data_IF_066808676419
#
_entry.id   IF_066808676419
#
_cell.length_a   1.000
_cell.length_b   1.000
_cell.length_c   1.000
_cell.angle_alpha   90.00
_cell.angle_beta   90.00
_cell.angle_gamma   90.00
#
_symmetry.space_group_name_H-M   'P 1'
#
loop_
_entity.id
_entity.type
_entity.pdbx_description
1 polymer ?
#
# COMPACT_ATOMS: atom_id res chain seq x y z
N UNK A 1 12.18 7.95 -18.13
CA UNK A 1 11.75 9.37 -17.73
C UNK A 1 11.06 9.64 -17.05
N UNK A 2 11.05 8.89 -15.87
CA UNK A 2 10.37 9.40 -14.85
C UNK A 2 10.98 10.96 -14.04
N UNK A 3 11.71 11.46 -14.47
CA UNK A 3 12.11 12.57 -13.73
C UNK A 3 11.97 13.76 -13.86
N UNK A 4 10.64 14.39 -14.59
CA UNK A 4 9.94 15.32 -14.04
C UNK A 4 8.41 15.13 -13.39
N UNK A 5 8.34 14.20 -13.66
CA UNK A 5 6.84 13.60 -12.80
C UNK A 5 6.76 13.59 -11.55
N UNK A 6 5.64 13.96 -11.54
CA UNK A 6 5.48 14.08 -9.62
C UNK A 6 4.31 13.26 -9.13
N UNK A 7 3.26 13.34 -9.77
CA UNK A 7 2.33 12.69 -10.19
C UNK A 7 2.28 11.73 -11.64
N UNK A 8 1.85 10.13 -11.04
CA UNK A 8 1.35 9.09 -11.75
C UNK A 8 -0.23 8.73 -11.72
N UNK A 9 -0.69 8.24 -12.40
CA UNK A 9 -2.01 7.67 -12.34
C UNK A 9 -1.77 6.75 -13.53
N UNK A 10 -2.24 5.41 -13.25
CA UNK A 10 -2.22 4.18 -13.88
C UNK A 10 -3.41 3.13 -14.09
N UNK A 11 -4.31 3.26 -15.29
CA UNK A 11 -5.56 2.60 -15.69
C UNK A 11 -5.37 1.51 -16.41
N UNK A 12 -5.86 0.51 -15.75
CA UNK A 12 -6.16 -0.83 -16.34
C UNK A 12 -7.07 -0.75 -17.75
N UNK A 13 -8.12 -0.10 -17.99
CA UNK A 13 -9.35 0.05 -18.70
C UNK A 13 -9.62 1.49 -19.47
N UNK A 14 -9.71 1.83 -20.58
CA UNK A 14 -10.74 3.16 -20.50
C UNK A 14 -11.94 3.44 -19.34
N UNK A 15 -12.11 4.04 -18.41
CA UNK A 15 -13.27 4.27 -17.51
C UNK A 15 -13.18 5.02 -17.47
N UNK A 16 -14.55 5.55 -18.28
CA UNK A 16 -14.94 6.89 -18.01
C UNK A 16 -16.03 6.94 -16.53
N UNK A 17 -14.96 6.91 -15.53
CA UNK A 17 -15.94 6.54 -14.49
C UNK A 17 -15.25 7.92 -13.39
N UNK A 18 -15.64 8.93 -12.94
CA UNK A 18 -15.66 10.19 -12.28
C UNK A 18 -13.67 10.34 -11.72
N UNK A 19 -13.36 11.37 -12.45
CA UNK A 19 -12.05 11.85 -13.02
C UNK A 19 -11.39 11.35 -11.23
N UNK A 20 -10.06 11.48 -10.76
CA UNK A 20 -9.18 12.01 -9.95
C UNK A 20 -8.31 12.43 -10.72
N UNK A 21 -8.43 13.38 -11.45
CA UNK A 21 -7.55 14.76 -12.21
C UNK A 21 -6.83 14.36 -13.94
N UNK A 22 -7.49 15.17 -14.80
CA UNK A 22 -6.72 15.60 -15.98
C UNK A 22 -5.23 15.96 -15.95
N UNK A 23 -4.22 16.00 -16.69
CA UNK A 23 -3.50 16.19 -17.24
C UNK A 23 -3.99 17.55 -16.87
N UNK A 24 -3.51 18.60 -15.92
CA UNK A 24 -3.65 20.25 -16.24
C UNK A 24 -1.96 20.45 -15.68
N UNK A 25 -1.70 21.43 -17.17
CA UNK A 25 -0.37 22.54 -17.36
C UNK A 25 1.10 21.84 -16.41
N UNK A 26 1.91 21.99 -17.27
CA UNK A 26 3.22 21.72 -17.38
C UNK A 26 4.31 20.64 -16.98
N UNK A 27 3.75 19.58 -17.40
CA UNK A 27 4.64 18.35 -17.55
C UNK A 27 5.26 17.37 -16.56
N UNK A 28 4.70 17.86 -15.31
CA UNK A 28 4.68 17.13 -13.83
C UNK A 28 4.14 15.83 -13.96
N UNK A 29 2.89 15.87 -14.16
CA UNK A 29 1.76 14.69 -14.29
C UNK A 29 1.64 13.95 -15.59
N UNK A 30 1.48 12.38 -14.91
CA UNK A 30 1.16 11.42 -15.99
C UNK A 30 0.40 10.37 -15.80
N UNK A 31 -0.27 10.13 -16.90
CA UNK A 31 -1.34 9.06 -16.70
C UNK A 31 -0.83 8.10 -18.15
N UNK A 32 -1.21 6.62 -17.75
CA UNK A 32 -0.74 5.80 -18.59
C UNK A 32 -2.58 4.99 -18.59
N UNK A 33 -3.28 4.88 -19.86
CA UNK A 33 -4.36 4.07 -19.53
C UNK A 33 -4.13 2.66 -20.75
N UNK A 34 -5.08 1.49 -20.54
CA UNK A 34 -4.75 0.57 -21.00
C UNK A 34 -3.80 -0.26 -21.03
N UNK A 35 -3.37 0.01 -19.84
CA UNK A 35 -2.36 -1.07 -19.63
C UNK A 35 -2.72 -2.67 -19.42
N UNK A 36 -4.34 -2.70 -19.35
CA UNK A 36 -4.26 -4.24 -19.28
C UNK A 36 -4.11 -5.11 -20.86
N UNK A 37 -4.08 -4.22 -21.78
CA UNK A 37 -3.98 -4.56 -23.15
C UNK A 37 -1.95 -4.75 -23.56
N UNK A 38 -1.68 -5.00 -22.41
CA UNK A 38 -0.04 -5.30 -22.06
C UNK A 38 -0.09 -6.75 -21.19
N UNK A 39 -0.47 -7.57 -21.64
CA UNK A 39 -0.90 -8.96 -20.29
C UNK A 39 1.07 -9.47 -19.74
N UNK A 40 1.90 -8.80 -20.83
CA UNK A 40 2.96 -9.18 -20.38
C UNK A 40 4.13 -8.16 -18.99
N UNK A 41 3.23 -7.09 -18.81
CA UNK A 41 3.25 -5.92 -18.21
C UNK A 41 3.07 -6.71 -16.44
N UNK A 42 3.91 -7.30 -16.29
CA UNK A 42 3.97 -7.29 -14.52
C UNK A 42 4.04 -5.88 -13.80
N UNK A 43 4.81 -5.71 -14.14
CA UNK A 43 5.58 -4.16 -12.78
C UNK A 43 5.42 -2.79 -13.64
N UNK A 44 4.78 -1.65 -13.04
CA UNK A 44 4.82 -0.49 -13.46
C UNK A 44 6.60 -0.01 -14.44
N UNK A 45 7.60 -0.16 -13.33
CA UNK A 45 8.82 -0.03 -13.45
C UNK A 45 9.73 -1.37 -14.45
N UNK A 46 10.28 -0.88 -14.85
CA UNK A 46 11.85 -1.94 -15.44
C UNK A 46 12.58 -2.18 -14.36
N UNK A 47 13.24 -2.74 -14.42
CA UNK A 47 14.32 -3.50 -13.27
C UNK A 47 15.88 -2.64 -13.45
N UNK A 48 16.23 -1.42 -14.43
CA UNK A 48 16.82 -1.11 -14.64
C UNK A 48 16.86 0.60 -13.52
N UNK A 49 17.82 0.34 -12.36
CA UNK A 49 17.45 1.25 -11.80
C UNK A 49 16.73 2.47 -11.38
N UNK A 50 15.79 2.25 -11.43
CA UNK A 50 14.61 3.84 -11.34
C UNK A 50 14.30 4.40 -10.17
N UNK A 51 15.35 5.23 -10.10
CA UNK A 51 14.69 6.41 -8.75
C UNK A 51 13.48 7.22 -9.53
N UNK A 52 12.61 6.63 -9.12
CA UNK A 52 11.70 7.50 -9.02
C UNK A 52 11.00 8.35 -8.03
N UNK A 53 12.68 8.99 -7.62
CA UNK A 53 12.45 10.01 -6.55
C UNK A 53 11.86 11.22 -6.54
N UNK A 54 11.26 11.73 -7.95
CA UNK A 54 10.51 13.11 -8.22
C UNK A 54 9.04 12.56 -7.64
N UNK A 55 8.72 11.48 -8.06
CA UNK A 55 7.00 11.21 -7.79
C UNK A 55 6.60 11.60 -6.00
N UNK A 56 5.78 11.72 -6.25
CA UNK A 56 5.07 12.54 -5.09
C UNK A 56 3.67 11.93 -5.08
N UNK A 57 3.27 11.50 -5.98
CA UNK A 57 1.59 10.67 -6.32
C UNK A 57 1.55 9.67 -6.83
N UNK A 58 1.23 8.74 -6.46
CA UNK A 58 1.06 7.07 -7.34
C UNK A 58 -0.30 6.48 -7.06
N UNK A 59 -1.01 6.85 -7.90
CA UNK A 59 -2.51 5.91 -8.26
C UNK A 59 -2.56 4.95 -9.30
N UNK A 60 -2.94 3.77 -9.17
CA UNK A 60 -3.56 2.93 -9.99
C UNK A 60 -4.55 2.51 -9.94
N UNK A 61 -5.24 2.22 -10.94
CA UNK A 61 -7.12 1.85 -11.03
C UNK A 61 -6.96 0.79 -11.60
N UNK A 62 -7.84 -0.25 -11.63
CA UNK A 62 -8.08 -1.36 -12.33
C UNK A 62 -7.18 -1.75 -13.05
N UNK A 63 -5.96 -2.48 -12.64
CA UNK A 63 -4.60 -2.94 -13.30
C UNK A 63 -4.88 -4.29 -13.44
N UNK A 64 -5.26 -5.23 -13.67
CA UNK A 64 -5.48 -6.52 -13.33
C UNK A 64 -4.46 -7.81 -14.15
N UNK A 65 -3.43 -6.91 -14.75
CA UNK A 65 -2.32 -7.64 -15.04
C UNK A 65 -0.79 -7.18 -14.32
N UNK A 66 -1.14 -6.66 -13.09
CA UNK A 66 0.02 -5.96 -12.44
C UNK A 66 0.05 -7.42 -11.42
N UNK A 67 1.25 -8.10 -10.95
CA UNK A 67 0.91 -8.68 -10.10
C UNK A 67 2.00 -7.78 -8.68
N UNK A 68 2.59 -6.44 -8.94
CA UNK A 68 3.06 -5.75 -7.84
C UNK A 68 2.95 -4.16 -8.38
N UNK A 69 3.83 -3.72 -7.49
CA UNK A 69 3.81 -2.11 -8.05
C UNK A 69 4.97 -1.81 -8.57
N UNK A 70 5.92 -1.95 -8.31
CA UNK A 70 7.72 -1.82 -8.61
C UNK A 70 8.40 -2.86 -8.03
N UNK A 71 9.61 -3.29 -9.08
CA UNK A 71 10.79 -4.15 -8.13
C UNK A 71 11.04 -3.59 -6.92
N UNK A 72 11.91 -4.37 -6.29
CA UNK A 72 12.64 -4.31 -5.28
C UNK A 72 13.45 -3.04 -4.98
N UNK A 73 14.09 -3.08 -6.10
CA UNK A 73 15.60 -2.05 -6.33
C UNK A 73 14.62 -0.53 -6.33
N UNK A 74 13.51 -0.71 -6.56
CA UNK A 74 12.90 1.18 -6.67
C UNK A 74 13.13 1.79 -5.40
N UNK A 75 13.40 2.41 -5.66
CA UNK A 75 13.10 4.07 -4.06
C UNK A 75 12.25 5.60 -4.33
N UNK A 76 11.41 6.02 -3.64
CA UNK A 76 10.58 6.75 -3.65
C UNK A 76 10.83 7.83 -2.23
N UNK A 77 11.83 8.30 -3.06
CA UNK A 77 11.96 9.67 -1.41
C UNK A 77 10.93 10.72 -1.79
N UNK A 78 10.12 10.93 -2.44
CA UNK A 78 9.13 12.15 -2.42
C UNK A 78 7.87 11.63 -2.53
N UNK A 79 7.88 10.22 -2.47
CA UNK A 79 6.32 9.88 -2.30
C UNK A 79 5.75 10.16 -0.78
N UNK A 80 4.28 10.94 -1.64
CA UNK A 80 3.48 11.63 -0.32
C UNK A 80 2.42 10.69 -0.21
N UNK A 81 1.44 9.78 -1.33
CA UNK A 81 0.10 9.77 -1.39
C UNK A 81 0.36 8.19 -2.58
N UNK A 82 -0.04 7.54 -2.07
CA UNK A 82 -0.18 5.77 -3.03
C UNK A 82 -1.10 5.21 -2.59
N UNK A 83 -2.62 5.43 -3.89
CA UNK A 83 -3.84 4.84 -3.88
C UNK A 83 -3.60 3.66 -5.14
N UNK A 84 -4.71 2.55 -4.78
CA UNK A 84 -4.12 1.48 -5.33
C UNK A 84 -6.07 0.85 -5.30
N UNK A 85 -6.83 0.61 -6.65
CA UNK A 85 -7.88 0.53 -6.27
C UNK A 85 -8.67 -0.60 -7.74
N UNK A 86 -9.20 -1.24 -7.15
CA UNK A 86 -10.06 -2.32 -8.67
C UNK A 86 -8.31 -3.32 -9.00
N UNK A 87 -7.93 -3.20 -8.48
CA UNK A 87 -6.52 -4.15 -9.35
C UNK A 87 -6.49 -5.45 -8.84
N UNK A 88 -7.76 -6.75 -9.96
CA UNK A 88 -7.63 -7.79 -8.92
C UNK A 88 -6.04 -8.98 -9.22
N UNK A 89 -5.51 -8.74 -10.02
CA UNK A 89 -4.07 -9.50 -10.27
C UNK A 89 -3.17 -9.56 -9.60
N UNK A 90 -3.25 -8.16 -8.42
CA UNK A 90 -2.17 -7.44 -7.42
C UNK A 90 -2.15 -8.54 -6.47
N UNK A 91 -1.13 -9.25 -6.30
CA UNK A 91 -0.86 -10.04 -4.79
C UNK A 91 0.15 -9.21 -3.73
N UNK A 92 0.55 -8.18 -3.86
CA UNK A 92 1.25 -7.11 -2.66
C UNK A 92 1.54 -6.13 -3.73
N UNK A 93 1.57 -4.95 -2.59
CA UNK A 93 1.61 -3.81 -3.31
C UNK A 93 3.13 -3.27 -3.27
N UNK A 94 4.10 -4.09 -2.27
CA UNK A 94 5.37 -3.46 -2.20
C UNK A 94 6.20 -4.47 -1.40
N UNK A 95 7.04 -4.48 -2.02
CA UNK A 95 8.78 -5.16 -0.89
C UNK A 95 9.22 -4.33 0.29
N UNK A 96 9.66 -5.09 1.30
CA UNK A 96 10.54 -4.31 2.19
C UNK A 96 11.70 -3.24 1.85
N UNK A 97 12.22 -3.50 1.09
CA UNK A 97 13.11 -2.68 0.15
C UNK A 97 12.27 -1.72 0.05
N UNK A 98 11.49 -1.56 -0.93
CA UNK A 98 10.88 -0.15 -1.38
C UNK A 98 10.11 0.49 -0.23
N UNK A 99 9.73 -0.52 0.88
CA UNK A 99 8.90 -0.01 1.88
C UNK A 99 9.89 1.05 2.58
N UNK A 100 10.77 0.77 3.10
CA UNK A 100 12.27 1.19 3.86
C UNK A 100 12.15 2.68 3.15
N UNK A 101 11.96 2.80 1.85
CA UNK A 101 12.16 4.14 1.23
C UNK A 101 11.24 5.18 1.38
N UNK A 102 10.01 4.99 1.86
CA UNK A 102 8.78 5.60 1.80
C UNK A 102 8.13 6.99 3.45
N UNK A 103 9.73 7.17 3.50
CA UNK A 103 9.63 8.24 4.58
C UNK A 103 8.67 9.48 4.74
N UNK A 104 8.61 9.61 3.57
CA UNK A 104 7.36 11.00 3.11
C UNK A 104 6.14 10.84 2.82
N UNK A 105 5.65 9.11 2.97
CA UNK A 105 4.36 8.70 2.24
C UNK A 105 3.33 9.76 3.68
N UNK A 106 2.54 9.96 3.46
CA UNK A 106 0.81 10.76 4.67
C UNK A 106 0.11 9.65 4.20
N UNK A 107 -0.32 9.38 3.04
CA UNK A 107 -1.76 8.67 2.70
C UNK A 107 -1.12 7.22 1.79
N UNK A 108 -1.67 6.03 2.89
CA UNK A 108 -1.81 4.70 2.08
C UNK A 108 -3.19 4.46 1.61
N UNK A 109 -3.73 3.92 0.44
CA UNK A 109 -4.81 3.79 0.38
C UNK A 109 -5.41 2.74 -0.44
N UNK A 110 -5.98 1.72 0.23
CA UNK A 110 -5.40 0.15 -0.96
C UNK A 110 -7.11 -0.19 -0.63
N UNK A 111 -7.85 -0.52 -1.71
CA UNK A 111 -9.03 -0.93 -2.49
C UNK A 111 -9.67 -2.03 -2.96
N UNK A 112 -11.01 -2.52 -2.99
CA UNK A 112 -10.84 -3.69 -3.82
C UNK A 112 -10.54 -4.67 -4.91
N UNK A 113 -9.14 -4.92 -3.85
CA UNK A 113 -7.86 -5.42 -4.92
C UNK A 113 -7.96 -7.07 -4.60
N UNK A 114 -8.91 -7.82 -4.64
CA UNK A 114 -8.95 -9.20 -4.30
C UNK A 114 -7.68 -10.29 -3.77
N UNK A 115 -6.69 -10.60 -4.44
CA UNK A 115 -5.51 -11.24 -4.25
C UNK A 115 -4.27 -11.01 -3.60
N UNK A 116 -4.43 -9.69 -3.39
CA UNK A 116 -3.53 -9.08 -2.42
C UNK A 116 -3.49 -10.05 -0.83
N UNK A 117 -2.98 -10.58 -1.11
CA UNK A 117 -2.54 -11.44 0.74
C UNK A 117 -1.72 -10.80 1.58
N UNK A 118 -0.87 -9.21 1.04
CA UNK A 118 0.21 -8.80 2.06
C UNK A 118 0.29 -7.60 1.28
N UNK A 119 0.22 -6.54 2.33
CA UNK A 119 0.66 -5.05 2.19
C UNK A 119 2.39 -5.08 1.18
N UNK A 120 2.95 -5.65 1.76
CA UNK A 120 4.64 -5.54 2.31
C UNK A 120 5.31 -7.22 2.40
N UNK A 121 5.86 -7.78 1.53
CA UNK A 121 6.27 -9.13 1.20
C UNK A 121 8.11 -8.63 1.70
N UNK A 122 8.66 -9.61 2.18
CA UNK A 122 9.92 -9.38 2.30
C UNK A 122 10.90 -10.17 0.69
N UNK A 123 11.54 -8.93 0.93
CA UNK A 123 12.62 -9.12 -0.31
C UNK A 123 13.84 -9.59 -0.29
N UNK A 124 14.48 -9.83 0.98
CA UNK A 124 15.71 -10.05 1.14
C UNK A 124 15.75 -11.05 1.21
N UNK A 125 16.10 -12.19 0.19
CA UNK A 125 16.43 -13.46 -0.14
C UNK A 125 18.16 -13.56 0.21
N UNK A 126 18.71 -13.04 0.14
CA UNK A 126 20.57 -13.23 0.47
C UNK A 126 20.84 -13.20 1.89
N UNK A 127 20.19 -13.12 2.58
CA UNK A 127 21.36 -13.11 3.85
C UNK A 127 20.97 -13.88 5.13
N UNK A 128 21.98 -14.70 5.24
CA UNK A 128 22.06 -15.64 6.46
C UNK A 128 21.71 -14.62 7.55
N UNK A 129 21.22 -13.95 8.11
CA UNK A 129 20.84 -13.02 8.71
C UNK A 129 19.04 -12.87 8.75
N UNK A 130 19.07 -14.06 9.32
CA UNK A 130 17.26 -14.47 10.05
C UNK A 130 17.81 -13.82 11.82
N UNK A 131 18.94 -13.31 11.96
CA UNK A 131 19.02 -12.46 13.13
C UNK A 131 19.32 -11.17 13.08
N UNK A 132 19.12 -10.39 11.78
CA UNK A 132 19.20 -8.99 12.02
C UNK A 132 17.91 -8.72 11.83
N UNK A 133 17.10 -8.25 12.86
CA UNK A 133 15.74 -7.33 12.93
C UNK A 133 16.30 -6.12 12.21
N UNK A 134 15.43 -5.88 11.33
CA UNK A 134 15.40 -4.84 10.03
C UNK A 134 14.21 -4.14 10.38
N UNK A 135 13.91 -2.41 10.76
CA UNK A 135 12.93 -1.98 10.83
C UNK A 135 12.60 -0.62 9.55
N UNK A 136 11.00 -0.59 9.84
CA UNK A 136 10.94 0.17 8.59
C UNK A 136 9.66 1.19 9.12
N UNK A 137 9.81 2.24 8.82
CA UNK A 137 9.39 3.63 9.98
C UNK A 137 8.79 4.15 8.35
N UNK A 138 7.50 4.74 8.82
CA UNK A 138 6.77 5.33 8.04
C UNK A 138 6.20 6.27 8.76
N UNK A 139 7.32 7.18 8.84
CA UNK A 139 7.65 8.45 9.43
C UNK A 139 6.57 9.91 9.69
N UNK A 140 5.96 10.10 8.44
CA UNK A 140 5.11 10.84 8.01
C UNK A 140 3.36 10.24 7.46
N UNK A 141 3.19 8.72 7.36
CA UNK A 141 1.99 8.36 7.47
C UNK A 141 0.81 8.85 8.22
N UNK A 142 -0.06 9.52 8.03
CA UNK A 142 -1.37 9.47 8.77
C UNK A 142 -2.46 9.09 8.74
N UNK A 143 -2.77 8.47 7.45
CA UNK A 143 -3.86 7.99 6.98
C UNK A 143 -3.24 6.32 6.31
N UNK A 144 -3.72 5.04 6.67
CA UNK A 144 -3.85 3.81 6.09
C UNK A 144 -5.14 3.62 6.09
N UNK A 145 -5.65 3.11 4.60
CA UNK A 145 -7.01 2.86 4.65
C UNK A 145 -7.04 1.46 3.74
N UNK A 146 -7.36 0.40 4.40
CA UNK A 146 -7.60 -0.88 3.83
C UNK A 146 -9.08 -1.22 3.65
N UNK A 147 -9.13 -1.89 2.57
CA UNK A 147 -11.13 -1.92 2.18
C UNK A 147 -11.23 -2.87 1.45
N UNK A 148 -12.10 -3.79 1.53
CA UNK A 148 -12.38 -4.57 0.52
C UNK A 148 -11.82 -5.68 0.12
N UNK A 149 -10.72 -6.06 0.79
CA UNK A 149 -9.25 -7.12 0.84
C UNK A 149 -9.28 -8.62 1.08
N UNK A 150 -10.75 -9.09 -0.05
CA UNK A 150 -10.89 -9.88 0.57
C UNK A 150 -9.93 -11.58 1.12
N UNK A 151 -8.58 -11.53 0.05
CA UNK A 151 -7.89 -11.90 -0.36
C UNK A 151 -6.53 -11.70 1.57
N UNK A 152 -6.39 -10.41 2.05
CA UNK A 152 -5.40 -9.84 2.51
C UNK A 152 -5.26 -10.57 4.23
N UNK A 153 -4.45 -11.16 4.32
CA UNK A 153 -3.89 -11.82 5.69
C UNK A 153 -3.08 -10.87 6.91
N UNK A 154 -2.39 -10.53 6.99
CA UNK A 154 -1.55 -8.87 7.14
C UNK A 154 -0.95 -7.81 6.34
N UNK A 155 -0.46 -7.00 7.19
CA UNK A 155 0.18 -5.83 6.62
C UNK A 155 1.53 -6.43 5.90
N UNK A 156 2.11 -7.05 7.14
CA UNK A 156 3.34 -7.76 6.75
C UNK A 156 3.15 -8.87 7.82
N UNK A 157 3.70 -10.38 7.37
CA UNK A 157 3.60 -11.36 7.86
C UNK A 157 4.79 -11.80 8.84
N UNK A 158 6.13 -11.20 8.06
CA UNK A 158 7.55 -11.40 8.46
C UNK A 158 7.89 -11.11 10.08
N UNK A 159 8.25 -12.00 10.85
CA UNK A 159 8.38 -11.53 12.14
C UNK A 159 9.98 -11.25 12.64
N UNK A 160 10.71 -10.96 11.61
CA UNK A 160 11.91 -9.93 12.31
C UNK A 160 11.87 -8.59 11.40
N UNK A 161 10.89 -8.05 10.69
CA UNK A 161 10.66 -6.78 10.45
C UNK A 161 9.63 -6.06 11.47
N UNK A 162 10.25 -5.27 12.02
CA UNK A 162 9.66 -4.07 13.19
C UNK A 162 9.00 -2.90 12.01
N UNK A 163 7.75 -2.65 12.52
CA UNK A 163 7.23 -1.75 11.67
C UNK A 163 6.77 -0.55 12.90
N UNK A 164 7.38 0.50 12.17
CA UNK A 164 6.69 2.16 13.24
C UNK A 164 6.09 2.86 12.32
N UNK A 165 5.05 3.47 12.84
CA UNK A 165 4.16 4.56 12.03
C UNK A 165 3.87 5.51 12.94
N UNK A 166 5.02 6.42 13.79
CA UNK A 166 4.93 7.55 14.56
C UNK A 166 3.69 8.27 14.37
N UNK A 167 3.17 9.06 12.97
CA UNK A 167 2.16 9.80 12.50
C UNK A 167 1.18 9.49 12.16
N UNK A 168 0.64 8.09 12.36
CA UNK A 168 -0.43 7.50 11.64
C UNK A 168 -1.41 8.16 13.32
N UNK A 169 -2.66 8.67 12.65
CA UNK A 169 -3.70 9.22 12.91
C UNK A 169 -5.05 8.55 12.88
N UNK A 170 -5.15 7.96 11.78
CA UNK A 170 -6.09 7.14 10.83
C UNK A 170 -5.89 6.27 10.56
N UNK A 171 -6.37 4.61 10.89
CA UNK A 171 -6.42 3.22 10.44
C UNK A 171 -7.64 3.04 10.19
N UNK A 172 -8.35 2.88 8.49
CA UNK A 172 -9.33 2.28 8.39
C UNK A 172 -9.08 0.87 7.93
N UNK A 173 -9.69 -0.35 8.12
CA UNK A 173 -9.73 -1.76 8.08
C UNK A 173 -11.39 -2.15 7.75
N UNK A 174 -11.79 -2.11 6.62
CA UNK A 174 -13.18 -2.21 6.03
C UNK A 174 -13.06 -3.48 5.24
N UNK A 175 -14.26 -4.56 5.36
CA UNK A 175 -14.25 -5.59 4.82
C UNK A 175 -12.97 -6.70 4.33
N UNK A 176 -11.97 -6.65 5.64
CA UNK A 176 -11.19 -7.73 5.07
C UNK A 176 -11.16 -9.47 5.90
N UNK A 177 -11.98 -10.03 5.74
CA UNK A 177 -12.32 -10.66 6.72
C UNK A 177 -11.37 -12.13 6.90
N UNK A 178 -10.41 -12.14 6.17
CA UNK A 178 -9.05 -13.00 6.17
C UNK A 178 -8.03 -12.13 6.68
N UNK A 179 -8.22 -10.94 7.47
CA UNK A 179 -6.72 -10.25 7.59
C UNK A 179 -7.12 -11.06 9.53
N UNK A 180 -5.84 -11.71 9.71
CA UNK A 180 -5.89 -12.36 11.38
C UNK A 180 -4.74 -11.33 12.14
N UNK A 181 -3.84 -10.61 11.37
CA UNK A 181 -3.32 -9.82 12.32
C UNK A 181 -2.25 -8.59 11.20
N UNK A 182 -2.08 -7.79 11.85
CA UNK A 182 -1.32 -6.19 11.12
C UNK A 182 -0.02 -6.92 10.74
N UNK A 183 0.72 -7.00 11.79
CA UNK A 183 2.45 -7.48 11.59
C UNK A 183 3.04 -8.53 12.67
N UNK A 184 3.85 -9.35 11.34
CA UNK A 184 4.30 -10.78 12.06
C UNK A 184 5.26 -9.98 13.60
N UNK A 185 6.25 -9.01 13.08
CA UNK A 185 7.26 -8.38 13.87
C UNK A 185 6.33 -7.61 14.64
N UNK A 186 7.72 -6.41 15.39
CA UNK A 186 7.35 -5.83 16.02
C UNK A 186 7.01 -4.29 15.77
N UNK A 187 5.45 -3.65 16.62
CA UNK A 187 4.87 -2.99 15.72
C UNK A 187 4.26 -2.00 16.62
N UNK A 188 4.83 -0.50 16.51
CA UNK A 188 4.70 0.76 17.11
C UNK A 188 3.75 1.30 16.55
N UNK A 189 2.52 1.93 17.59
CA UNK A 189 1.66 3.06 16.57
C UNK A 189 1.37 3.71 17.43
N UNK A 190 2.22 4.89 18.33
CA UNK A 190 1.80 5.47 19.77
C UNK A 190 0.58 6.62 19.02
N UNK A 191 0.32 6.92 18.12
CA UNK A 191 -0.68 7.89 18.50
C UNK A 191 -1.87 6.63 17.86
N UNK A 192 -1.91 5.95 17.33
CA UNK A 192 -3.39 5.16 17.07
C UNK A 192 -3.86 4.93 18.47
N UNK A 193 -5.37 4.67 18.36
CA UNK A 193 -5.97 4.86 19.57
C UNK A 193 -7.69 3.85 19.50
N UNK A 194 -7.93 3.63 18.09
CA UNK A 194 -9.02 3.34 17.61
C UNK A 194 -8.44 2.90 15.89
N UNK A 195 -9.20 1.84 15.43
CA UNK A 195 -9.66 1.30 13.55
C UNK A 195 -10.95 1.40 13.34
N UNK A 196 -11.04 2.37 12.22
CA UNK A 196 -12.35 2.08 11.98
C UNK A 196 -12.79 0.92 10.90
N UNK A 197 -13.66 1.07 11.23
CA UNK A 197 -14.28 -0.50 10.54
C UNK A 197 -15.44 -0.11 9.42
N UNK A 198 -15.70 1.08 9.14
CA UNK A 198 -16.30 1.20 7.94
C UNK A 198 -16.39 3.09 7.56
N UNK A 199 -15.66 2.81 6.01
CA UNK A 199 -15.69 4.30 5.24
C UNK A 199 -16.80 5.32 5.23
N UNK A 200 -17.84 4.49 4.87
CA UNK A 200 -18.62 5.53 4.88
C UNK A 200 -20.26 5.03 5.54
N UNK A 201 -20.56 4.81 6.64
CA UNK A 201 -21.58 4.75 7.06
C UNK A 201 -21.65 5.94 8.26
N UNK A 202 -22.78 6.51 8.64
CA UNK A 202 -22.90 8.00 8.94
C UNK A 202 -22.82 7.24 10.68
N UNK A 203 -22.60 6.14 10.77
CA UNK A 203 -22.40 5.76 12.63
C UNK A 203 -20.75 5.16 12.03
N UNK A 204 -19.91 5.92 12.23
CA UNK A 204 -18.28 5.21 11.71
C UNK A 204 -18.13 4.60 13.19
N UNK A 205 -18.01 3.35 12.95
CA UNK A 205 -17.95 2.09 13.66
C UNK A 205 -16.40 2.05 14.15
N UNK A 206 -15.99 1.95 14.88
CA UNK A 206 -14.34 1.79 15.93
C UNK A 206 -14.58 0.89 16.60
N UNK A 207 -13.42 0.42 16.32
CA UNK A 207 -12.25 -0.45 17.96
C UNK A 207 -11.27 -0.40 18.14
N UNK A 208 -11.09 -0.95 19.40
CA UNK A 208 -9.95 -0.83 20.24
C UNK A 208 -9.62 -2.11 20.95
N UNK A 209 -8.64 -3.12 20.88
CA UNK A 209 -8.35 -4.02 22.08
C UNK A 209 -7.18 -4.25 22.43
N UNK A 210 -7.11 -3.67 23.43
CA UNK A 210 -4.47 -3.74 23.70
C UNK A 210 -4.42 -2.55 22.83
N UNK A 211 -3.67 -3.79 21.82
CA UNK A 211 -3.06 -3.36 20.70
C UNK A 211 -3.66 -3.39 18.90
N UNK A 212 -2.75 -2.87 18.51
CA UNK A 212 -3.28 -3.03 16.83
C UNK A 212 -3.62 -4.53 16.13
N UNK A 213 -2.29 -5.61 16.51
CA UNK A 213 -2.76 -7.08 16.20
C UNK A 213 -4.04 -7.22 17.32
N UNK A 214 -4.33 -7.16 18.39
CA UNK A 214 -5.08 -8.00 19.07
C UNK A 214 -6.51 -7.40 18.69
N UNK A 215 -6.28 -5.73 18.28
CA UNK A 215 -7.77 -5.10 17.79
C UNK A 215 -8.12 -5.76 16.41
N UNK A 216 -7.18 -6.16 15.13
CA UNK A 216 -7.31 -7.21 14.03
C UNK A 216 -8.01 -8.20 14.20
N UNK A 217 -7.44 -8.97 14.79
CA UNK A 217 -8.29 -10.01 15.13
C UNK A 217 -9.04 -10.23 15.72
N UNK A 218 -9.64 -9.14 16.74
CA UNK A 218 -10.93 -8.94 17.30
C UNK A 218 -12.16 -8.88 15.92
N UNK A 219 -11.76 -8.00 15.03
CA UNK A 219 -12.36 -7.48 14.61
C UNK A 219 -13.49 -8.59 13.31
N UNK A 220 -12.90 -9.61 13.76
CA UNK A 220 -13.05 -10.57 12.04
C UNK A 220 -13.26 -12.06 13.00
N UNK A 221 -12.94 -12.32 14.54
CA UNK A 221 -13.20 -12.96 15.42
C UNK A 221 -15.10 -13.68 15.14
N UNK A 222 -15.51 -12.41 15.43
CA UNK A 222 -17.51 -11.97 15.59
C UNK A 222 -18.21 -12.20 14.42
N UNK A 223 -17.54 -12.77 13.40
CA UNK A 223 -18.93 -12.95 12.21
C UNK A 223 -18.67 -14.32 11.79
#
# INVERSE_FOLDING_TARGET
RFHTIKVLCIEGYDYDGEELFETVENGVNAMIKGINFHPDLKQILKQESSHANNLEVLEIYGCDNLINLVPSSTSFQNLTTVAVDFCYGMINILTSSTAKSLVRLKQMKIFHCKMITEIVVDDDEEGDNYAANYEIVFSELKELRLSSLESLTSFCSVNNCAFKFPSLERLVVEDCPNMSIFSGGELSTPNLRKVQLKQWDDEKRWAWKDDLNTTIQYLYQQQ
#
